data_IF_649261337245
#
_entry.id   IF_649261337245
#
_cell.length_a   1.000
_cell.length_b   1.000
_cell.length_c   1.000
_cell.angle_alpha   90.00
_cell.angle_beta   90.00
_cell.angle_gamma   90.00
#
_symmetry.space_group_name_H-M   'P 1'
#
loop_
_entity.id
_entity.type
_entity.pdbx_description
1 polymer ?
#
# COMPACT_ATOMS: atom_id res chain seq x y z
N UNK A 1 0.02 12.39 -11.37
CA UNK A 1 -0.83 11.31 -11.61
C UNK A 1 -0.15 9.94 -10.39
N UNK A 2 -1.74 9.81 -10.14
CA UNK A 2 -1.41 8.54 -8.83
C UNK A 2 -1.13 7.44 -9.55
N UNK A 3 -0.17 6.62 -9.27
CA UNK A 3 -0.29 4.92 -9.03
C UNK A 3 -1.19 4.44 -8.74
N UNK A 4 -1.43 2.97 -9.41
CA UNK A 4 -2.04 2.16 -8.62
C UNK A 4 -1.75 1.65 -7.09
N UNK A 5 -2.67 1.08 -6.18
CA UNK A 5 -2.36 0.13 -4.64
C UNK A 5 -1.47 -0.20 -4.90
N UNK A 6 -0.42 -0.44 -4.14
CA UNK A 6 0.18 -1.10 -3.99
C UNK A 6 0.60 -2.16 -2.71
N UNK A 7 1.23 -3.33 -2.42
CA UNK A 7 1.26 -4.13 -0.88
C UNK A 7 2.89 -3.79 -0.82
N UNK A 8 3.06 -3.26 0.36
CA UNK A 8 4.44 -3.24 1.02
C UNK A 8 4.75 -3.98 2.39
N UNK A 9 5.75 -4.11 2.91
CA UNK A 9 6.07 -4.97 3.86
C UNK A 9 7.02 -4.09 5.04
N UNK A 10 6.92 -4.43 6.32
CA UNK A 10 7.27 -4.02 7.38
C UNK A 10 7.74 -5.06 8.40
N UNK A 11 8.71 -4.67 9.11
CA UNK A 11 9.15 -5.32 10.01
C UNK A 11 9.45 -4.75 10.94
N UNK A 12 8.38 -5.20 12.08
CA UNK A 12 7.98 -4.59 13.50
C UNK A 12 8.18 -5.49 14.67
N UNK A 13 9.30 -4.88 15.81
CA UNK A 13 9.14 -6.02 17.15
C UNK A 13 9.05 -7.13 16.44
N UNK A 14 10.17 -7.83 15.34
CA UNK A 14 10.23 -9.21 15.16
C UNK A 14 9.27 -9.80 14.40
N UNK A 15 8.31 -8.88 14.06
CA UNK A 15 7.01 -9.79 13.19
C UNK A 15 7.05 -8.61 12.04
N UNK A 16 6.50 -9.62 11.03
CA UNK A 16 6.19 -9.01 9.69
C UNK A 16 4.98 -8.71 9.60
N UNK A 17 4.51 -7.05 9.13
CA UNK A 17 3.19 -6.35 8.63
C UNK A 17 3.53 -6.44 7.51
N UNK A 18 2.14 -6.24 6.74
CA UNK A 18 1.55 -5.90 5.07
C UNK A 18 0.91 -4.90 5.52
N UNK A 19 0.81 -3.98 3.99
CA UNK A 19 0.29 -2.79 3.95
C UNK A 19 0.16 -2.56 3.03
N UNK A 20 -1.14 -1.35 2.50
CA UNK A 20 -1.47 -1.12 0.70
C UNK A 20 -0.39 1.03 0.86
N UNK A 21 -0.22 1.12 -0.22
CA UNK A 21 0.51 2.27 -0.52
C UNK A 21 0.29 2.49 -1.72
N UNK A 22 0.11 3.91 -2.24
CA UNK A 22 0.62 4.68 -3.76
C UNK A 22 1.25 5.44 -3.75
N UNK A 23 1.98 6.22 -4.99
CA UNK A 23 2.60 7.14 -5.01
C UNK A 23 1.34 8.11 -5.95
N UNK A 24 1.38 9.46 -5.00
CA UNK A 24 1.26 10.97 -5.35
C UNK A 24 0.99 11.11 -6.66
N UNK A 25 2.31 10.94 -7.08
CA UNK A 25 2.69 11.73 -8.61
C UNK A 25 4.51 10.12 -8.95
N UNK A 26 3.54 9.61 -9.81
CA UNK A 26 4.09 8.29 -10.75
C UNK A 26 5.28 8.67 -11.24
N UNK A 27 5.39 9.97 -11.84
CA UNK A 27 6.80 10.81 -12.36
C UNK A 27 7.72 10.94 -11.51
N UNK A 28 7.49 10.88 -10.21
CA UNK A 28 8.35 11.97 -8.81
C UNK A 28 9.19 10.88 -8.39
N UNK A 29 10.39 10.94 -7.70
CA UNK A 29 11.16 9.90 -6.78
C UNK A 29 10.26 9.62 -5.57
N UNK A 30 10.40 8.45 -5.59
CA UNK A 30 9.49 7.27 -4.58
C UNK A 30 10.33 7.29 -3.44
N UNK A 31 9.40 8.63 -2.45
CA UNK A 31 9.94 9.00 -1.18
C UNK A 31 8.68 8.81 -0.31
N UNK A 32 9.10 8.94 0.80
CA UNK A 32 7.92 9.39 2.42
C UNK A 32 6.83 9.91 2.02
N UNK A 33 7.33 11.18 1.55
CA UNK A 33 6.39 12.30 0.66
C UNK A 33 5.93 12.27 -0.40
N UNK A 34 6.07 11.45 -0.99
CA UNK A 34 5.08 11.03 -2.24
C UNK A 34 4.34 9.64 -2.17
N UNK A 35 4.28 9.07 -1.00
CA UNK A 35 3.39 8.14 -0.56
C UNK A 35 2.02 8.47 -0.04
N UNK A 36 0.99 7.56 -0.54
CA UNK A 36 -0.42 7.56 0.39
C UNK A 36 -0.37 6.43 0.92
N UNK A 37 -0.32 6.10 2.15
CA UNK A 37 -0.63 5.27 2.61
C UNK A 37 -2.39 4.99 2.96
N UNK A 38 -2.89 3.82 3.16
CA UNK A 38 -4.11 3.40 3.02
C UNK A 38 -4.35 3.33 4.92
N UNK A 39 -3.03 3.22 6.26
CA UNK A 39 -2.80 3.53 7.26
C UNK A 39 -3.96 2.27 8.03
N UNK A 40 -3.35 1.11 7.75
CA UNK A 40 -3.78 -0.25 7.93
C UNK A 40 -3.12 -0.87 7.65
N UNK A 41 -2.89 -2.43 8.70
CA UNK A 41 -1.54 -3.09 8.37
C UNK A 41 -2.43 -4.42 8.95
N UNK A 42 -1.58 -5.42 8.07
CA UNK A 42 -2.31 -6.75 7.78
C UNK A 42 -0.90 -7.43 8.26
N UNK A 43 -1.61 -9.02 8.67
CA UNK A 43 -1.08 -10.09 9.13
C UNK A 43 -0.18 -10.74 8.01
N UNK A 44 -0.93 -10.84 6.88
CA UNK A 44 -0.26 -11.68 5.72
C UNK A 44 -0.20 -10.64 4.33
N UNK A 45 0.58 -11.44 3.50
CA UNK A 45 0.85 -10.49 1.99
C UNK A 45 -0.50 -11.03 1.29
N UNK A 46 -1.90 -11.76 1.33
CA UNK A 46 -2.87 -12.44 0.92
C UNK A 46 -3.78 -11.19 1.23
N UNK A 47 -3.58 -11.33 2.49
CA UNK A 47 -4.96 -9.91 2.68
C UNK A 47 -4.67 -8.57 2.36
N UNK A 48 -3.52 -7.88 1.99
CA UNK A 48 -2.71 -6.98 2.02
C UNK A 48 -3.37 -6.98 0.28
N UNK A 49 -2.86 -8.09 -0.55
CA UNK A 49 -2.88 -7.85 -1.74
C UNK A 49 -4.06 -7.64 -2.29
N UNK A 50 -5.50 -8.46 -1.52
CA UNK A 50 -6.96 -8.57 -1.68
C UNK A 50 -7.15 -6.86 -1.55
N UNK A 51 -6.97 -6.25 -0.53
CA UNK A 51 -7.64 -4.62 -0.54
C UNK A 51 -6.78 -4.01 -1.37
N UNK A 52 -5.42 -3.84 -1.89
CA UNK A 52 -5.07 -3.49 -2.96
C UNK A 52 -5.73 -3.55 -4.01
N UNK A 53 -6.12 -4.86 -4.31
CA UNK A 53 -7.06 -5.11 -5.35
C UNK A 53 -8.35 -4.72 -5.99
N UNK A 54 -9.07 -4.87 -4.59
CA UNK A 54 -10.15 -3.55 -4.22
C UNK A 54 -10.21 -2.08 -4.61
N UNK A 55 -9.15 -1.49 -4.15
CA UNK A 55 -9.18 -0.06 -4.37
C UNK A 55 -9.17 0.17 -5.57
N UNK A 56 -7.74 -0.95 -6.11
CA UNK A 56 -7.55 -0.73 -7.49
C UNK A 56 -8.95 -0.60 -8.66
N UNK A 57 -9.81 -1.50 -8.33
CA UNK A 57 -11.03 -2.05 -9.09
C UNK A 57 -12.32 -0.66 -8.39
N UNK A 58 -11.74 -0.10 -7.72
CA UNK A 58 -12.61 1.38 -7.35
C UNK A 58 -13.55 0.53 -5.90
N UNK A 59 -13.51 -0.56 -5.52
CA UNK A 59 -14.75 -0.97 -4.50
C UNK A 59 -14.75 -0.68 -3.16
N UNK A 60 -13.71 0.37 -2.99
CA UNK A 60 -13.74 0.40 -1.55
C UNK A 60 -12.72 1.89 -1.43
N UNK A 61 -13.32 2.80 -3.04
CA UNK A 61 -12.62 3.94 -2.89
C UNK A 61 -13.75 5.10 -2.21
#
# INVERSE_FOLDING_TARGET
>A
MMSEWRVTSNLIAGKMYYSCYRLKDVAAVDHSGNREELGRWFDTKEAAQVVADQLNKGELS
#
